data_IF_966792042812
#
_entry.id   IF_966792042812
#
_cell.length_a   1.000
_cell.length_b   1.000
_cell.length_c   1.000
_cell.angle_alpha   90.00
_cell.angle_beta   90.00
_cell.angle_gamma   90.00
#
_symmetry.space_group_name_H-M   'P 1'
#
loop_
_entity.id
_entity.type
_entity.pdbx_description
1 polymer ?
#
# COMPACT_ATOMS: atom_id res chain seq x y z
N UNK A 1 -1.03 -8.63 -10.85
CA UNK A 1 -1.29 -7.99 -9.61
C UNK A 1 -2.53 -8.58 -8.92
N UNK A 2 -3.49 -8.41 -9.44
CA UNK A 2 -4.80 -9.50 -9.71
C UNK A 2 -4.90 -10.76 -8.56
N UNK A 3 -3.78 -11.19 -8.94
CA UNK A 3 -3.48 -12.41 -8.46
C UNK A 3 -2.64 -12.50 -7.22
N UNK A 4 -1.37 -11.87 -7.05
CA UNK A 4 -1.15 -10.99 -5.48
C UNK A 4 -2.15 -10.96 -4.70
N UNK A 5 -2.82 -9.99 -5.23
CA UNK A 5 -4.22 -9.12 -4.65
C UNK A 5 -5.20 -9.90 -3.99
N UNK A 6 -5.69 -11.38 -4.58
CA UNK A 6 -5.94 -12.49 -4.33
C UNK A 6 -5.83 -13.81 -2.97
N UNK A 7 -4.67 -13.57 -3.62
CA UNK A 7 -3.78 -14.87 -2.62
C UNK A 7 -3.45 -14.39 -1.26
N UNK A 8 -3.21 -12.82 -1.03
CA UNK A 8 -2.86 -12.21 -0.34
C UNK A 8 -3.32 -11.26 0.84
N UNK A 9 -4.59 -11.01 0.50
CA UNK A 9 -5.89 -10.25 1.75
C UNK A 9 -5.48 -10.52 2.87
N UNK A 10 -5.62 -11.90 3.32
CA UNK A 10 -5.40 -12.18 4.98
C UNK A 10 -3.88 -12.11 5.61
N UNK A 11 -2.81 -12.15 4.73
CA UNK A 11 -1.21 -12.57 5.24
C UNK A 11 -1.04 -11.57 6.31
N UNK A 12 -0.26 -12.18 6.88
CA UNK A 12 0.88 -11.39 8.16
C UNK A 12 1.93 -11.37 7.77
N UNK A 13 2.74 -10.53 8.28
CA UNK A 13 4.51 -10.04 7.80
C UNK A 13 5.17 -10.91 7.53
N UNK A 14 5.24 -11.76 8.69
CA UNK A 14 5.75 -12.69 8.66
C UNK A 14 5.47 -14.00 7.22
N UNK A 15 4.48 -14.17 6.68
CA UNK A 15 3.82 -15.02 5.78
C UNK A 15 4.37 -14.42 4.97
N UNK A 16 4.12 -12.70 4.23
CA UNK A 16 4.66 -11.98 3.31
C UNK A 16 6.00 -12.85 3.48
N UNK A 17 7.00 -12.51 4.44
CA UNK A 17 8.28 -12.37 4.12
C UNK A 17 8.89 -13.75 3.80
N UNK A 18 8.01 -15.07 4.36
CA UNK A 18 8.15 -15.73 3.69
C UNK A 18 7.93 -16.89 2.63
N UNK A 19 6.73 -16.11 1.70
CA UNK A 19 6.62 -16.14 0.35
C UNK A 19 7.65 -15.78 -0.82
N UNK A 20 7.86 -14.34 -0.42
CA UNK A 20 9.01 -13.59 -1.18
C UNK A 20 10.14 -13.84 -0.99
N UNK A 21 10.86 -14.99 -0.16
CA UNK A 21 11.58 -15.07 0.10
C UNK A 21 12.73 -14.02 0.92
N UNK A 22 11.86 -13.29 1.91
CA UNK A 22 13.01 -12.23 2.82
C UNK A 22 12.59 -10.98 1.61
N UNK A 23 11.89 -10.82 0.89
CA UNK A 23 12.16 -10.02 -0.14
C UNK A 23 10.46 -8.94 -0.15
N UNK A 24 9.58 -9.12 0.68
CA UNK A 24 8.62 -8.61 0.71
C UNK A 24 8.55 -6.81 0.56
N UNK A 25 9.75 -6.46 1.23
CA UNK A 25 9.98 -4.87 1.53
C UNK A 25 10.36 -4.54 -0.27
N UNK A 26 10.93 -4.93 -0.60
CA UNK A 26 11.81 -4.82 -1.61
C UNK A 26 10.49 -4.75 -2.79
N UNK A 27 9.72 -5.67 -2.63
CA UNK A 27 8.47 -5.42 -3.49
C UNK A 27 7.46 -4.45 -3.53
N UNK A 28 7.51 -3.74 -2.04
CA UNK A 28 6.50 -2.65 -0.98
C UNK A 28 7.38 -1.74 -2.16
N UNK A 29 8.25 -1.70 -2.04
CA UNK A 29 9.33 -0.23 -2.56
C UNK A 29 9.39 0.08 -3.66
N UNK A 30 8.84 -1.19 -4.90
CA UNK A 30 8.76 -1.00 -6.50
C UNK A 30 7.60 -1.12 -6.13
N UNK A 31 6.53 -1.42 -5.68
CA UNK A 31 5.05 -1.22 -5.89
C UNK A 31 4.86 0.55 -5.67
N UNK A 32 5.19 0.87 -4.37
CA UNK A 32 5.22 2.29 -4.17
C UNK A 32 5.83 3.24 -5.02
N UNK A 33 6.98 3.32 -5.64
CA UNK A 33 7.70 3.85 -6.80
C UNK A 33 6.91 3.92 -8.66
N UNK A 34 6.07 2.55 -8.54
CA UNK A 34 5.34 2.26 -9.45
C UNK A 34 4.18 3.37 -9.48
N UNK A 35 3.55 3.27 -8.42
CA UNK A 35 2.36 3.95 -8.21
C UNK A 35 2.39 5.53 -8.44
N UNK A 36 4.00 6.17 -7.58
CA UNK A 36 4.42 7.39 -8.24
C UNK A 36 4.38 7.74 -9.05
N UNK A 37 4.71 6.88 -10.06
CA UNK A 37 5.31 6.94 -11.67
C UNK A 37 4.07 7.01 -12.31
N UNK A 38 2.95 6.55 -12.05
CA UNK A 38 1.88 5.91 -13.06
C UNK A 38 0.58 6.86 -12.22
N UNK A 39 0.24 6.88 -11.25
CA UNK A 39 -1.59 7.95 -10.83
C UNK A 39 -1.22 9.02 -11.51
N UNK A 40 -0.64 9.90 -11.95
CA UNK A 40 -1.13 11.03 -12.46
C UNK A 40 -1.88 10.27 -14.00
N UNK A 41 -1.37 9.10 -14.83
CA UNK A 41 -1.93 8.54 -15.95
C UNK A 41 -2.93 7.85 -15.59
N UNK A 42 -3.56 7.60 -14.62
CA UNK A 42 -4.69 6.60 -13.79
C UNK A 42 -4.15 5.16 -14.21
N UNK A 43 -3.42 5.10 -14.71
CA UNK A 43 -2.97 3.09 -15.30
C UNK A 43 -2.88 2.80 -13.77
N UNK A 44 -3.33 1.90 -13.51
CA UNK A 44 -3.48 0.48 -12.62
C UNK A 44 -3.42 1.22 -11.24
N UNK A 45 -3.97 2.19 -11.13
CA UNK A 45 -4.20 2.65 -9.95
C UNK A 45 -4.91 1.75 -8.66
N UNK A 46 -6.03 1.33 -8.60
CA UNK A 46 -6.51 0.83 -7.99
C UNK A 46 -5.90 -0.67 -7.45
N UNK A 47 -5.36 -1.21 -8.46
CA UNK A 47 -4.71 -2.69 -8.38
C UNK A 47 -3.72 -2.53 -7.15
N UNK A 48 -2.30 -1.10 -7.59
CA UNK A 48 -1.10 -0.74 -6.92
C UNK A 48 -1.82 -0.23 -5.71
N UNK A 49 -2.78 0.48 -4.86
CA UNK A 49 -3.25 0.83 -3.85
C UNK A 49 -3.83 -0.26 -3.23
N UNK A 50 -4.31 -1.58 -3.94
CA UNK A 50 -4.95 -2.29 -3.43
C UNK A 50 -3.81 -3.51 -2.76
N UNK A 51 -3.08 -3.28 -3.39
CA UNK A 51 -1.68 -4.47 -3.37
C UNK A 51 -0.67 -3.71 -2.34
N UNK A 52 -0.83 -2.26 -2.36
CA UNK A 52 0.13 -1.76 -1.02
C UNK A 52 -0.90 -1.79 0.41
N UNK A 53 -1.79 -1.38 0.15
CA UNK A 53 -3.15 -1.98 1.08
C UNK A 53 -2.43 -3.45 1.98
N UNK A 54 -2.17 -4.13 1.37
CA UNK A 54 -2.21 -5.76 1.75
C UNK A 54 -0.61 -5.60 2.68
N UNK A 55 0.83 -4.99 2.35
CA UNK A 55 1.81 -4.85 3.18
C UNK A 55 1.63 -3.31 4.95
N UNK A 56 0.55 -2.63 4.13
CA UNK A 56 0.47 -1.99 5.58
C UNK A 56 -0.87 -2.42 6.68
N UNK A 57 -1.19 -2.88 5.91
CA UNK A 57 -2.68 -3.56 6.96
C UNK A 57 -2.23 -5.18 7.20
N UNK A 58 -0.99 -5.81 7.15
CA UNK A 58 -0.36 -6.81 7.47
C UNK A 58 0.16 -6.96 9.40
N UNK A 59 -0.81 -7.83 9.78
CA UNK A 59 -0.38 -8.23 11.05
C UNK A 59 0.94 -8.60 11.56
N UNK A 60 1.26 -7.91 12.46
CA UNK A 60 2.90 -8.13 12.57
C UNK A 60 3.95 -7.52 11.60
N UNK A 61 3.24 -6.25 10.89
CA UNK A 61 4.08 -5.79 9.83
C UNK A 61 4.52 -4.40 9.61
N UNK A 62 5.05 -4.12 11.04
CA UNK A 62 4.77 -2.93 10.96
C UNK A 62 6.00 -2.22 10.79
N UNK A 63 7.16 -2.91 10.04
CA UNK A 63 8.80 -2.60 9.11
C UNK A 63 7.87 -2.04 7.85
N UNK A 64 7.17 -2.69 7.49
CA UNK A 64 6.30 -2.28 5.91
C UNK A 64 5.79 -0.99 5.80
N UNK A 65 5.09 -0.75 6.97
CA UNK A 65 4.11 1.19 7.04
C UNK A 65 5.59 1.63 7.43
N UNK A 66 6.72 1.58 8.16
CA UNK A 66 7.47 2.47 8.76
C UNK A 66 8.11 3.05 7.06
N UNK A 67 8.41 1.59 6.32
CA UNK A 67 8.84 1.96 5.01
C UNK A 67 8.52 2.83 3.97
N UNK A 68 7.25 2.46 4.14
CA UNK A 68 5.88 3.16 3.10
C UNK A 68 6.11 4.59 3.83
N UNK A 69 6.02 4.90 4.99
CA UNK A 69 6.31 6.22 5.62
C UNK A 69 7.20 6.90 5.01
N UNK A 70 8.48 6.11 5.41
CA UNK A 70 9.97 6.89 4.85
C UNK A 70 10.24 7.42 3.45
N UNK A 71 9.23 6.38 2.71
CA UNK A 71 9.37 6.81 1.13
C UNK A 71 8.26 7.69 0.42
N UNK A 72 7.60 8.20 1.46
CA UNK A 72 6.78 9.55 0.64
C UNK A 72 5.58 8.58 0.53
N UNK A 73 4.98 7.33 0.83
CA UNK A 73 4.03 6.72 0.46
C UNK A 73 3.02 7.72 0.54
N UNK A 74 2.31 8.17 1.87
CA UNK A 74 1.20 8.59 2.40
C UNK A 74 1.40 9.91 1.46
N UNK A 75 2.22 10.78 1.53
CA UNK A 75 1.77 12.29 0.51
C UNK A 75 1.54 11.46 -1.03
N UNK A 76 1.95 10.21 -1.35
CA UNK A 76 1.51 10.24 -3.12
C UNK A 76 -0.04 9.62 -2.75
N UNK A 77 -0.51 8.90 -1.60
CA UNK A 77 -1.76 8.46 -1.59
C UNK A 77 -2.90 10.04 -1.20
N UNK A 78 -2.18 10.93 -0.95
CA UNK A 78 -3.24 12.04 -0.47
C UNK A 78 -2.79 13.04 -2.02
N UNK A 79 -2.14 13.33 -2.62
CA UNK A 79 -2.05 13.63 -3.77
C UNK A 79 -3.29 12.78 -4.93
N UNK A 80 -3.09 11.30 -4.95
CA UNK A 80 -4.32 10.84 -5.56
C UNK A 80 -5.48 10.90 -5.45
N UNK A 81 -5.72 11.49 -4.13
CA UNK A 81 -7.24 12.20 -3.88
C UNK A 81 -7.87 13.59 -4.60
N UNK A 82 -6.82 14.05 -4.76
CA UNK A 82 -6.89 15.40 -5.73
C UNK A 82 -6.88 15.00 -7.43
N UNK A 83 -6.44 14.09 -7.66
CA UNK A 83 -6.84 13.81 -9.39
C UNK A 83 -7.84 13.51 -9.87
N UNK A 84 -8.27 14.17 -10.86
CA UNK A 84 -9.67 14.17 -11.18
C UNK A 84 -10.17 13.24 -12.27
N UNK A 85 -9.12 12.61 -12.90
CA UNK A 85 -9.20 11.33 -14.10
C UNK A 85 -9.34 10.21 -13.39
N UNK A 86 -9.26 9.88 -11.87
CA UNK A 86 -9.26 9.18 -11.08
C UNK A 86 -10.39 8.63 -10.81
N UNK A 87 -11.01 6.76 -10.76
CA UNK A 87 -12.57 6.88 -10.53
C UNK A 87 -12.80 6.97 -8.96
N UNK A 88 -13.96 6.92 -8.56
CA UNK A 88 -14.41 7.12 -7.39
C UNK A 88 -13.41 5.61 -6.74
N UNK A 89 -13.56 4.76 -7.29
CA UNK A 89 -13.04 3.28 -6.64
C UNK A 89 -11.82 3.17 -6.53
N UNK A 90 -10.67 4.35 -7.34
CA UNK A 90 -9.52 4.89 -7.07
C UNK A 90 -9.20 5.63 -5.52
N UNK A 91 -10.31 6.44 -5.47
CA UNK A 91 -10.22 7.13 -4.79
C UNK A 91 -10.76 6.62 -3.14
N UNK A 92 -11.56 5.73 -3.11
CA UNK A 92 -11.74 5.31 -2.08
C UNK A 92 -10.74 3.66 -1.47
N UNK A 93 -10.24 3.33 -2.68
CA UNK A 93 -8.99 2.25 -2.31
C UNK A 93 -7.55 3.07 -1.59
N UNK A 94 -7.62 4.45 -1.57
CA UNK A 94 -6.50 5.72 -1.51
C UNK A 94 -7.23 5.80 -0.26
N UNK A 95 -8.16 6.14 0.07
CA UNK A 95 -8.61 6.00 1.90
C UNK A 95 -8.52 5.21 2.86
N UNK A 96 -9.04 3.94 1.73
CA UNK A 96 -8.86 2.92 2.43
C UNK A 96 -7.64 2.47 2.98
N UNK A 97 -6.61 2.76 2.45
CA UNK A 97 -4.88 2.78 2.58
C UNK A 97 -4.61 3.58 3.23
N UNK A 98 -5.03 4.74 3.55
CA UNK A 98 -4.70 6.05 4.42
C UNK A 98 -5.96 5.39 6.00
N UNK A 99 -6.46 4.84 5.85
CA UNK A 99 -7.18 4.30 7.49
C UNK A 99 -6.29 2.94 7.70
N UNK A 100 -5.91 2.73 6.93
CA UNK A 100 -4.52 1.08 7.45
C UNK A 100 -3.38 2.31 8.30
N UNK A 101 -3.01 3.08 7.54
CA UNK A 101 -2.19 3.72 7.68
C UNK A 101 -2.54 4.54 9.46
N UNK A 102 -3.66 5.12 9.54
CA UNK A 102 -3.93 6.18 10.64
C UNK A 102 -4.21 4.97 11.55
N UNK A 103 -4.88 4.01 11.55
CA UNK A 103 -5.06 2.46 12.09
C UNK A 103 -4.09 2.33 13.05
N UNK A 104 -2.81 1.88 12.29
CA UNK A 104 -1.72 1.40 13.00
C UNK A 104 -0.70 2.28 14.13
N UNK A 105 -0.78 3.53 13.49
CA UNK A 105 -0.49 4.44 14.06
C UNK A 105 -1.21 5.06 15.76
N UNK A 106 -2.08 3.95 15.88
CA UNK A 106 -2.77 4.30 17.48
C UNK A 106 -1.53 2.76 18.22
N UNK A 107 -1.15 2.38 17.78
CA UNK A 107 -0.43 1.87 18.47
C UNK A 107 1.34 2.34 18.70
N UNK A 108 1.60 3.64 18.17
CA UNK A 108 2.29 4.08 18.31
C UNK A 108 2.41 5.76 18.74
N UNK A 109 1.33 5.44 19.72
CA UNK A 109 0.85 6.81 20.68
C UNK A 109 2.18 6.76 21.77
N UNK A 110 3.05 7.21 22.15
CA UNK A 110 4.49 7.65 22.76
C UNK A 110 3.53 7.91 24.14
#
# INVERSE_FOLDING_TARGET
>A
LEQFIRANRNRTGPQLEREYGNGASLLLARLSAWLRLTYLLGLGVHSLLSAISIFVAASSGSRFLTEFIETGGVITVLDILAVDVLSEADKRAAVLLLHHVANAGRHYKE
#
